data_IF_178022182159
#
_entry.id   IF_178022182159
#
_cell.length_a   1.000
_cell.length_b   1.000
_cell.length_c   1.000
_cell.angle_alpha   90.00
_cell.angle_beta   90.00
_cell.angle_gamma   90.00
#
_symmetry.space_group_name_H-M   'P 1'
#
loop_
_entity.id
_entity.type
_entity.pdbx_description
1 polymer ?
#
# COMPACT_ATOMS: atom_id res chain seq x y z
N UNK A 1 -13.30 0.36 -3.90
CA UNK A 1 -14.47 -0.62 -3.54
C UNK A 1 -14.96 -1.62 -4.67
N UNK A 2 -15.00 -3.35 -4.34
CA UNK A 2 -14.96 -4.03 -5.26
C UNK A 2 -15.82 -4.82 -4.69
N UNK A 3 -16.14 -6.13 -6.28
CA UNK A 3 -17.29 -7.03 -5.53
C UNK A 3 -17.20 -7.80 -4.45
N UNK A 4 -17.90 -8.07 -3.47
CA UNK A 4 -17.65 -8.56 -2.39
C UNK A 4 -17.68 -11.03 -2.67
N UNK A 5 -18.61 -10.65 -3.76
CA UNK A 5 -17.96 -11.85 -4.35
C UNK A 5 -16.58 -12.12 -4.95
N UNK A 6 -16.05 -11.19 -5.37
CA UNK A 6 -14.49 -11.19 -6.07
C UNK A 6 -13.21 -11.41 -5.04
N UNK A 7 -13.88 -10.76 -3.56
CA UNK A 7 -12.88 -10.86 -2.76
C UNK A 7 -13.10 -12.19 -1.80
N UNK A 8 -14.20 -12.98 -2.35
CA UNK A 8 -14.17 -13.87 -1.11
C UNK A 8 -14.03 -15.26 -2.24
N UNK A 9 -14.27 -14.84 -3.33
CA UNK A 9 -13.30 -15.99 -4.35
C UNK A 9 -12.18 -15.93 -4.02
N UNK A 10 -11.66 -14.56 -3.69
CA UNK A 10 -10.00 -14.65 -4.01
C UNK A 10 -9.39 -15.51 -2.83
N UNK A 11 -10.18 -15.24 -1.45
CA UNK A 11 -9.52 -15.58 -0.35
C UNK A 11 -9.71 -17.08 -0.44
N UNK A 12 -11.14 -17.71 -0.84
CA UNK A 12 -11.71 -19.29 -1.35
C UNK A 12 -10.16 -19.74 -2.19
N UNK A 13 -9.62 -19.42 -3.32
CA UNK A 13 -8.49 -19.93 -4.16
C UNK A 13 -7.34 -19.67 -2.62
N UNK A 14 -7.03 -18.84 -2.10
CA UNK A 14 -5.31 -18.63 -1.33
C UNK A 14 -5.66 -19.70 -0.18
N UNK A 15 -6.91 -19.74 0.41
CA UNK A 15 -7.27 -20.54 1.38
C UNK A 15 -6.89 -22.45 0.98
N UNK A 16 -8.23 -22.34 -0.22
CA UNK A 16 -8.70 -24.03 -0.18
C UNK A 16 -8.20 -24.34 -1.51
N UNK A 17 -8.05 -23.28 -2.65
CA UNK A 17 -7.21 -24.08 -3.74
C UNK A 17 -8.52 -23.52 -4.61
N UNK A 18 -10.07 -23.23 -4.02
CA UNK A 18 -11.07 -23.65 -5.02
C UNK A 18 -11.65 -22.18 -4.39
N UNK A 19 -12.31 -21.15 -6.09
CA UNK A 19 -13.21 -20.40 -5.67
C UNK A 19 -14.59 -20.40 -5.68
N UNK A 20 -15.22 -21.74 -5.68
CA UNK A 20 -16.80 -22.28 -5.35
C UNK A 20 -16.94 -21.62 -3.96
N UNK A 21 -16.38 -21.89 -3.09
CA UNK A 21 -17.27 -21.53 -2.45
C UNK A 21 -17.15 -20.55 -1.43
N UNK A 22 -17.51 -18.97 -2.35
CA UNK A 22 -16.68 -18.08 -1.61
C UNK A 22 -18.49 -17.38 -1.12
N UNK A 23 -19.31 -18.03 -0.98
CA UNK A 23 -20.29 -17.45 -0.39
C UNK A 23 -20.56 -18.34 1.07
N UNK A 24 -19.80 -19.20 1.52
CA UNK A 24 -19.53 -19.45 2.61
C UNK A 24 -18.51 -18.69 3.35
N UNK A 25 -17.34 -18.26 2.95
CA UNK A 25 -16.45 -17.05 2.84
C UNK A 25 -17.33 -15.56 3.59
N UNK A 26 -18.02 -15.59 2.12
CA UNK A 26 -18.89 -13.87 2.58
C UNK A 26 -19.72 -14.00 4.06
N UNK A 27 -20.33 -15.32 4.08
CA UNK A 27 -21.34 -15.25 5.30
C UNK A 27 -20.38 -15.49 6.68
N UNK A 28 -18.98 -16.00 6.55
CA UNK A 28 -18.20 -15.62 7.80
C UNK A 28 -17.23 -14.69 7.74
N UNK A 29 -16.97 -13.53 7.13
CA UNK A 29 -16.67 -12.49 7.18
C UNK A 29 -17.67 -11.52 7.99
N UNK A 30 -19.09 -11.74 6.61
CA UNK A 30 -20.61 -10.95 7.81
C UNK A 30 -20.60 -11.26 8.96
N UNK A 31 -20.45 -12.53 9.50
CA UNK A 31 -20.44 -13.34 10.63
C UNK A 31 -19.79 -12.49 11.46
N UNK A 32 -18.87 -12.18 11.66
CA UNK A 32 -17.24 -11.71 12.19
C UNK A 32 -17.39 -10.52 12.19
N UNK A 33 -18.08 -9.33 11.12
CA UNK A 33 -18.00 -8.09 11.59
C UNK A 33 -19.63 -7.75 12.38
N UNK A 34 -20.56 -9.12 12.33
CA UNK A 34 -22.10 -8.69 13.34
C UNK A 34 -21.49 -8.78 14.64
N UNK A 35 -20.29 -9.99 14.81
CA UNK A 35 -19.39 -10.53 16.32
C UNK A 35 -18.93 -9.35 17.00
N UNK A 36 -18.56 -8.67 16.22
CA UNK A 36 -17.68 -7.66 16.50
C UNK A 36 -18.20 -5.94 16.20
N UNK A 37 -19.66 -5.80 16.29
CA UNK A 37 -20.24 -4.68 16.09
C UNK A 37 -19.39 -3.21 16.34
N UNK A 38 -19.02 -3.30 17.23
CA UNK A 38 -18.10 -2.34 18.30
C UNK A 38 -17.19 -1.54 17.38
N UNK A 39 -16.09 -2.48 16.73
CA UNK A 39 -14.92 -2.16 16.40
C UNK A 39 -15.18 -2.13 14.98
N UNK A 40 -16.87 -2.38 14.10
CA UNK A 40 -16.53 -2.10 12.53
C UNK A 40 -17.55 -1.12 12.43
N UNK A 41 -18.66 -0.60 13.13
CA UNK A 41 -19.62 -0.11 13.08
C UNK A 41 -19.29 1.72 12.85
N UNK A 42 -18.30 2.21 13.57
CA UNK A 42 -17.79 3.24 12.80
C UNK A 42 -17.47 3.54 11.87
N UNK A 43 -17.00 2.52 11.17
CA UNK A 43 -16.89 2.44 9.14
C UNK A 43 -17.65 2.68 8.66
N UNK A 44 -18.90 2.38 8.72
CA UNK A 44 -20.06 2.37 8.46
C UNK A 44 -20.39 3.67 8.23
N UNK A 45 -21.10 3.92 6.75
CA UNK A 45 -21.83 5.11 6.44
C UNK A 45 -22.95 5.37 7.07
N UNK A 46 -23.30 6.33 7.72
CA UNK A 46 -23.98 7.01 8.88
C UNK A 46 -25.44 7.07 8.79
N UNK A 47 -25.61 6.87 7.23
CA UNK A 47 -27.18 6.79 7.09
C UNK A 47 -27.40 5.01 6.86
N UNK A 48 -26.61 4.43 7.39
CA UNK A 48 -26.92 3.00 6.99
C UNK A 48 -26.75 2.00 8.03
N UNK A 49 -27.87 1.63 8.55
CA UNK A 49 -28.31 0.72 9.80
C UNK A 49 -27.42 -0.25 9.67
N UNK A 50 -26.73 -0.76 10.81
CA UNK A 50 -25.89 -1.64 11.09
C UNK A 50 -26.03 -3.44 10.26
N UNK A 51 -27.45 -3.10 10.52
CA UNK A 51 -28.68 -4.47 10.44
C UNK A 51 -28.64 -4.91 8.91
N UNK A 52 -28.61 -3.64 8.28
CA UNK A 52 -29.32 -3.31 6.59
C UNK A 52 -27.90 -3.74 6.08
N UNK A 53 -26.83 -3.05 6.57
CA UNK A 53 -25.42 -3.27 5.98
C UNK A 53 -24.96 -4.61 5.92
N UNK A 54 -25.08 -5.67 7.33
CA UNK A 54 -25.08 -6.90 7.39
C UNK A 54 -25.87 -7.49 6.01
N UNK A 55 -26.82 -7.45 6.09
CA UNK A 55 -28.04 -7.96 5.08
C UNK A 55 -27.56 -7.79 3.89
N UNK A 56 -27.27 -6.24 3.34
CA UNK A 56 -27.00 -5.76 2.11
C UNK A 56 -25.53 -7.02 1.85
N UNK A 57 -24.44 -6.94 2.84
CA UNK A 57 -23.20 -7.45 2.42
C UNK A 57 -23.36 -8.97 2.50
N UNK A 58 -25.10 -9.45 2.79
CA UNK A 58 -25.00 -11.14 2.26
C UNK A 58 -25.47 -11.41 0.70
N UNK A 59 -25.77 -10.32 0.28
CA UNK A 59 -26.68 -10.33 -1.17
C UNK A 59 -25.49 -10.49 -2.03
N UNK A 60 -25.68 -11.23 -2.97
CA UNK A 60 -24.67 -11.39 -4.62
C UNK A 60 -24.52 -10.33 -4.84
N UNK A 61 -23.38 -9.59 -5.32
CA UNK A 61 -22.70 -8.20 -6.24
C UNK A 61 -22.69 -7.10 -5.29
N UNK A 62 -23.09 -7.07 -4.08
CA UNK A 62 -22.47 -6.45 -3.21
C UNK A 62 -21.58 -6.11 -2.92
N UNK A 63 -20.56 -4.88 -2.83
CA UNK A 63 -19.26 -4.40 -2.63
C UNK A 63 -18.64 -4.28 -1.28
N UNK A 64 -17.40 -4.99 -1.27
CA UNK A 64 -16.61 -4.96 -0.49
C UNK A 64 -15.36 -4.17 -0.46
N UNK A 65 -15.02 -3.22 0.61
CA UNK A 65 -14.09 -2.33 0.60
C UNK A 65 -12.80 -2.50 1.67
N UNK A 66 -11.79 -1.82 2.25
CA UNK A 66 -10.94 -2.23 2.97
C UNK A 66 -11.79 -2.88 4.28
N UNK A 67 -12.64 -2.58 4.94
CA UNK A 67 -13.26 -3.01 6.40
C UNK A 67 -13.55 -4.64 6.07
N UNK A 68 -14.30 -5.11 4.96
CA UNK A 68 -14.32 -6.59 4.94
C UNK A 68 -13.16 -6.99 4.66
N UNK A 69 -11.86 -6.48 4.36
CA UNK A 69 -10.82 -7.13 4.22
C UNK A 69 -10.02 -7.42 5.38
N UNK A 70 -10.15 -6.19 6.45
CA UNK A 70 -9.53 -6.60 7.90
C UNK A 70 -10.39 -7.37 8.74
N UNK A 71 -11.87 -7.50 8.48
CA UNK A 71 -12.28 -8.60 9.27
C UNK A 71 -11.90 -9.97 8.61
N UNK A 72 -11.82 -10.02 7.14
CA UNK A 72 -11.46 -11.36 6.38
C UNK A 72 -9.59 -12.09 7.24
N UNK A 73 -9.08 -10.33 7.12
CA UNK A 73 -7.39 -10.87 7.78
C UNK A 73 -7.82 -11.43 9.33
N UNK A 74 -8.44 -10.61 10.38
CA UNK A 74 -8.29 -11.20 11.72
C UNK A 74 -9.37 -12.57 11.96
N UNK A 75 -10.04 -12.85 10.79
CA UNK A 75 -11.08 -13.93 10.48
C UNK A 75 -10.53 -15.20 10.60
N UNK A 76 -9.20 -14.71 9.49
CA UNK A 76 -8.73 -15.73 9.01
C UNK A 76 -7.26 -15.88 9.61
N UNK A 77 -6.64 -15.36 10.35
CA UNK A 77 -6.02 -15.44 10.89
C UNK A 77 -4.48 -15.13 9.92
N UNK A 78 -4.90 -14.10 8.86
CA UNK A 78 -4.12 -14.32 8.32
C UNK A 78 -3.51 -12.70 7.53
N UNK A 79 -2.73 -12.23 7.38
CA UNK A 79 -2.07 -10.96 6.88
C UNK A 79 -2.65 -10.57 5.63
N UNK A 80 -2.56 -9.37 4.37
CA UNK A 80 -3.30 -9.59 3.19
C UNK A 80 -2.04 -8.26 2.55
N UNK A 81 -1.58 -9.10 1.93
CA UNK A 81 -1.01 -7.88 0.59
C UNK A 81 -1.34 -7.87 -0.70
N UNK A 82 -2.10 -6.78 -1.09
CA UNK A 82 -2.28 -6.27 -2.04
C UNK A 82 -1.65 -5.55 -3.29
N UNK A 83 -1.50 -6.54 -4.25
CA UNK A 83 -0.68 -5.77 -5.30
C UNK A 83 -1.37 -5.05 -6.14
N UNK A 84 -0.77 -3.50 -6.60
CA UNK A 84 -1.49 -3.06 -7.99
C UNK A 84 -0.45 -2.65 -8.73
N UNK A 85 -1.05 -2.24 -10.03
CA UNK A 85 -0.09 -2.31 -11.16
C UNK A 85 0.67 -0.78 -10.97
N UNK A 86 1.55 -0.50 -11.01
CA UNK A 86 2.32 0.81 -10.97
C UNK A 86 2.35 1.63 -9.70
N UNK A 87 1.87 0.72 -8.61
CA UNK A 87 1.62 1.27 -7.17
C UNK A 87 2.41 0.39 -6.48
N UNK A 88 2.56 1.38 -4.84
CA UNK A 88 3.19 0.27 -4.12
C UNK A 88 2.04 -0.70 -3.74
N UNK A 89 2.68 -1.65 -2.71
CA UNK A 89 1.96 -2.77 -2.16
C UNK A 89 1.43 -2.01 -0.99
N UNK A 90 0.27 -2.37 -0.65
CA UNK A 90 -0.85 -2.68 0.41
C UNK A 90 -0.64 -3.31 1.15
N UNK A 91 -0.65 -3.57 2.75
CA UNK A 91 -0.87 -4.18 3.51
C UNK A 91 -1.52 -3.96 4.44
N UNK A 92 -2.06 -5.07 4.96
CA UNK A 92 -2.75 -5.58 6.30
C UNK A 92 -2.69 -6.44 7.29
N UNK A 93 -1.38 -5.87 8.13
CA UNK A 93 -0.70 -6.52 8.97
C UNK A 93 -1.72 -6.87 10.35
N UNK A 94 -2.20 -7.67 10.88
CA UNK A 94 -2.52 -8.17 12.23
C UNK A 94 -1.57 -9.15 13.01
N UNK A 95 -1.16 -9.61 12.55
CA UNK A 95 -0.40 -10.48 13.07
C UNK A 95 1.51 -10.02 12.59
N UNK A 96 2.09 -10.68 13.37
CA UNK A 96 3.77 -10.93 13.65
C UNK A 96 4.37 -11.69 13.39
N UNK A 97 5.66 -12.31 13.38
CA UNK A 97 6.56 -13.30 13.86
C UNK A 97 6.30 -14.66 12.68
N UNK A 98 5.54 -15.65 13.67
CA UNK A 98 5.52 -16.85 12.51
C UNK A 98 4.00 -16.80 11.82
N UNK A 99 3.41 -16.09 12.24
CA UNK A 99 1.52 -15.65 12.39
C UNK A 99 1.61 -15.18 11.32
N UNK A 100 2.62 -14.45 10.63
CA UNK A 100 2.72 -13.44 9.43
C UNK A 100 3.65 -14.34 8.23
N UNK A 101 3.87 -15.28 8.14
CA UNK A 101 4.59 -16.04 7.49
C UNK A 101 3.85 -16.47 6.16
N UNK A 102 2.38 -16.99 6.51
CA UNK A 102 1.62 -17.06 5.48
C UNK A 102 0.80 -16.00 5.22
N UNK A 103 0.65 -14.71 4.31
CA UNK A 103 0.12 -13.78 3.62
C UNK A 103 -0.94 -14.29 2.72
N UNK A 104 -2.13 -13.72 2.77
CA UNK A 104 -3.39 -13.84 1.53
C UNK A 104 -2.31 -12.61 0.69
N UNK A 105 -2.36 -13.04 -0.34
CA UNK A 105 -2.18 -11.96 -1.82
C UNK A 105 -3.01 -11.72 -2.78
N UNK A 106 -3.51 -10.61 -2.74
CA UNK A 106 -4.57 -9.98 -3.87
C UNK A 106 -3.84 -9.23 -4.76
N UNK A 107 -4.26 -9.24 -5.83
CA UNK A 107 -4.15 -8.24 -6.99
C UNK A 107 -5.35 -7.46 -7.10
N UNK A 108 -5.32 -5.91 -7.09
CA UNK A 108 -6.77 -5.13 -7.47
C UNK A 108 -6.71 -4.49 -8.99
N UNK A 109 -7.79 -4.26 -9.39
CA UNK A 109 -7.70 -3.88 -10.59
C UNK A 109 -8.98 -3.23 -10.96
N UNK A 110 -8.94 -2.01 -11.96
CA UNK A 110 -9.96 -1.03 -12.16
C UNK A 110 -10.99 -0.88 -11.30
N UNK A 111 -10.22 0.02 -9.72
CA UNK A 111 -11.26 0.15 -9.27
C UNK A 111 -12.36 -0.81 -8.20
N UNK A 112 -12.41 -2.16 -9.00
CA UNK A 112 -13.59 -2.54 -8.75
C UNK A 112 -13.06 -4.52 -8.53
N UNK A 113 -12.23 -4.90 -8.64
CA UNK A 113 -11.84 -6.75 -8.93
C UNK A 113 -10.62 -6.97 -7.84
N UNK A 114 -10.97 -8.23 -7.23
CA UNK A 114 -9.74 -8.27 -6.81
C UNK A 114 -9.59 -10.05 -7.16
N UNK A 115 -8.07 -10.39 -7.37
CA UNK A 115 -8.00 -11.35 -7.66
C UNK A 115 -7.13 -12.05 -7.32
N UNK A 116 -6.71 -13.52 -6.76
CA UNK A 116 -6.01 -14.22 -5.79
C UNK A 116 -4.76 -14.22 -7.05
N UNK A 117 -3.58 -13.94 -6.32
CA UNK A 117 -1.67 -14.25 -6.70
C UNK A 117 -1.60 -15.20 -6.23
N UNK A 118 -0.75 -15.96 -6.82
CA UNK A 118 -0.60 -17.35 -6.41
C UNK A 118 1.28 -17.51 -7.01
N UNK A 119 2.00 -18.12 -6.26
CA UNK A 119 3.19 -18.16 -7.14
C UNK A 119 3.05 -18.83 -8.45
N UNK A 120 4.06 -18.75 -9.80
CA UNK A 120 3.99 -19.66 -10.66
C UNK A 120 4.08 -20.61 -10.24
N UNK A 121 4.38 -21.29 -9.79
CA UNK A 121 5.25 -22.65 -9.49
C UNK A 121 4.09 -23.60 -8.25
N UNK A 122 3.23 -22.84 -8.05
CA UNK A 122 1.91 -23.53 -7.47
C UNK A 122 1.09 -24.37 -8.37
N UNK A 123 0.65 -25.46 -7.55
CA UNK A 123 -0.24 -26.18 -8.09
C UNK A 123 -1.64 -25.88 -8.27
N UNK A 124 -1.99 -24.92 -7.56
CA UNK A 124 -3.51 -24.69 -7.45
C UNK A 124 -4.17 -25.90 -6.88
N UNK A 125 -3.80 -26.63 -6.12
CA UNK A 125 -4.22 -28.00 -5.49
C UNK A 125 -4.31 -27.47 -3.91
N UNK A 126 -5.01 -26.99 -3.03
CA UNK A 126 -5.30 -26.73 -2.32
C UNK A 126 -4.93 -25.21 -1.56
N UNK A 127 -4.27 -24.86 -0.39
CA UNK A 127 -3.69 -23.57 0.01
C UNK A 127 -2.67 -22.95 -0.64
N UNK A 128 -2.84 -21.60 -0.90
CA UNK A 128 -1.67 -21.24 -1.77
C UNK A 128 -0.48 -21.39 -1.23
N UNK A 129 0.56 -21.44 -1.44
CA UNK A 129 1.98 -21.46 -1.57
C UNK A 129 2.62 -20.57 -0.84
N UNK A 130 3.43 -20.67 0.09
CA UNK A 130 3.89 -18.93 0.75
C UNK A 130 4.66 -17.98 0.22
N UNK A 131 4.41 -16.92 -0.33
CA UNK A 131 5.36 -16.19 -1.40
C UNK A 131 6.06 -15.35 -0.39
N UNK A 132 6.93 -15.66 -0.52
CA UNK A 132 8.44 -14.47 0.06
C UNK A 132 8.82 -13.28 -0.25
N UNK A 133 8.44 -12.46 -0.19
CA UNK A 133 9.12 -11.22 -0.82
C UNK A 133 10.36 -10.45 0.35
N UNK A 134 11.09 -10.66 -0.53
CA UNK A 134 12.36 -10.69 -0.15
C UNK A 134 12.51 -8.84 0.56
N UNK A 135 12.17 -7.92 0.02
CA UNK A 135 12.24 -6.76 0.61
C UNK A 135 11.61 -6.13 1.25
N UNK A 136 10.57 -7.22 2.08
CA UNK A 136 9.58 -6.78 2.90
C UNK A 136 9.73 -7.22 4.47
N UNK A 137 10.48 -8.35 4.31
CA UNK A 137 11.39 -8.83 5.66
C UNK A 137 11.68 -7.93 6.79
N UNK A 138 12.40 -6.56 6.04
CA UNK A 138 12.45 -5.19 6.91
C UNK A 138 11.32 -4.52 7.64
N UNK A 139 9.79 -4.60 6.81
CA UNK A 139 8.79 -3.57 7.07
C UNK A 139 8.11 -4.10 8.49
N UNK A 140 8.12 -5.54 8.54
CA UNK A 140 7.79 -6.18 9.95
C UNK A 140 8.20 -5.95 11.35
N UNK A 141 9.09 -5.01 11.10
CA UNK A 141 10.12 -4.25 12.44
C UNK A 141 9.65 -2.99 12.97
N UNK A 142 8.26 -1.99 12.33
CA UNK A 142 8.60 -0.78 12.19
C UNK A 142 7.32 -0.25 12.66
N UNK A 143 5.95 -1.05 12.56
CA UNK A 143 4.68 -0.16 12.39
C UNK A 143 4.28 -0.57 14.08
N UNK A 144 5.49 -0.88 14.94
CA UNK A 144 4.61 -1.04 16.41
C UNK A 144 5.14 0.30 17.26
N UNK A 145 5.18 1.34 16.85
CA UNK A 145 4.89 2.74 17.76
C UNK A 145 4.29 3.86 16.85
N UNK A 146 3.05 4.40 16.94
CA UNK A 146 1.80 5.24 16.91
C UNK A 146 0.83 5.33 17.39
N UNK A 147 0.71 5.20 19.08
CA UNK A 147 -0.52 5.45 19.80
C UNK A 147 -0.20 5.01 21.38
N UNK A 148 0.92 5.83 21.67
CA UNK A 148 0.01 6.42 23.12
C UNK A 148 1.42 7.32 24.12
N UNK A 149 0.67 8.29 24.32
CA UNK A 149 1.56 9.01 25.89
C UNK A 149 2.30 9.96 25.89
N UNK A 150 2.59 11.43 25.62
CA UNK A 150 3.59 12.34 26.05
C UNK A 150 4.19 12.20 27.44
N UNK A 151 5.42 12.49 27.64
CA UNK A 151 6.36 13.11 28.37
C UNK A 151 7.77 13.36 28.29
N UNK A 152 7.19 14.55 27.66
CA UNK A 152 8.83 15.62 28.03
C UNK A 152 9.08 15.46 29.43
N UNK A 153 10.59 16.00 29.99
CA UNK A 153 11.85 16.23 29.81
C UNK A 153 12.70 15.62 29.88
N UNK A 154 13.76 15.55 29.35
CA UNK A 154 15.45 15.80 29.76
C UNK A 154 16.34 15.91 28.88
N UNK A 155 17.13 16.88 27.78
CA UNK A 155 18.41 17.05 27.80
C UNK A 155 19.63 16.10 27.83
N UNK A 156 19.93 15.34 26.90
CA UNK A 156 21.64 15.34 27.24
C UNK A 156 22.00 15.92 25.47
N UNK A 157 23.20 16.72 25.30
CA UNK A 157 23.69 16.67 24.50
C UNK A 157 25.16 15.38 23.82
N UNK A 158 24.74 14.88 22.51
CA UNK A 158 26.07 14.24 21.98
C UNK A 158 25.78 14.04 20.99
N UNK A 159 25.96 14.27 19.66
CA UNK A 159 25.75 14.29 18.62
C UNK A 159 26.21 12.65 17.48
N UNK A 160 24.52 12.51 17.78
CA UNK A 160 24.54 11.42 16.87
C UNK A 160 24.80 11.51 15.04
N UNK A 161 25.98 11.27 14.80
CA UNK A 161 26.45 11.26 13.38
C UNK A 161 25.36 9.62 12.84
N UNK A 162 24.71 10.18 11.59
CA UNK A 162 24.14 9.08 11.86
C UNK A 162 25.27 8.43 10.55
N UNK A 163 24.65 6.82 10.72
CA UNK A 163 24.98 5.53 10.64
C UNK A 163 25.71 5.79 9.37
N UNK A 164 27.10 5.55 9.15
CA UNK A 164 27.88 5.61 7.92
C UNK A 164 27.34 4.86 6.49
N UNK A 165 26.36 4.15 6.93
CA UNK A 165 25.57 3.09 5.75
C UNK A 165 24.27 3.72 5.03
N UNK A 166 23.74 4.73 6.28
CA UNK A 166 22.77 5.23 6.01
C UNK A 166 23.23 6.78 4.82
N UNK A 167 24.21 7.15 5.50
CA UNK A 167 24.41 8.45 4.41
C UNK A 167 24.99 7.51 2.95
N UNK A 168 25.08 6.47 3.16
CA UNK A 168 25.71 5.96 1.61
C UNK A 168 24.40 5.40 0.53
N UNK A 169 23.42 4.67 1.44
CA UNK A 169 22.63 4.51 0.58
C UNK A 169 21.83 5.84 0.06
N UNK A 170 21.35 6.91 0.86
CA UNK A 170 21.20 8.00 0.56
C UNK A 170 22.18 8.31 -0.88
N UNK A 171 22.91 8.72 -0.28
CA UNK A 171 24.12 8.97 -2.15
C UNK A 171 24.14 7.95 -2.94
N UNK A 172 23.62 6.98 -3.19
CA UNK A 172 23.43 5.89 -3.83
C UNK A 172 22.08 6.08 -4.58
N UNK A 173 20.93 6.33 -3.63
CA UNK A 173 19.93 6.49 -4.76
C UNK A 173 19.96 7.87 -5.05
N UNK A 174 20.22 9.16 -4.80
CA UNK A 174 20.29 10.07 -5.33
C UNK A 174 21.05 10.55 -6.33
N UNK A 175 22.47 9.74 -6.74
CA UNK A 175 23.61 9.81 -7.35
C UNK A 175 23.99 11.27 -6.79
N UNK A 176 24.46 11.99 -5.71
CA UNK A 176 24.70 12.81 -4.52
C UNK A 176 26.58 12.58 -4.35
N UNK A 177 27.48 13.04 -4.67
CA UNK A 177 28.91 12.79 -4.48
C UNK A 177 29.39 13.83 -3.09
N UNK A 178 28.37 14.18 -2.45
CA UNK A 178 28.45 14.91 -1.28
C UNK A 178 27.99 14.42 -0.02
N UNK A 179 28.67 13.69 0.33
CA UNK A 179 28.61 12.98 1.65
C UNK A 179 28.07 13.84 2.82
N UNK A 180 28.32 15.54 3.18
CA UNK A 180 27.57 16.41 4.02
C UNK A 180 26.13 16.79 3.87
N UNK A 181 25.70 16.96 2.24
CA UNK A 181 24.51 16.89 2.19
C UNK A 181 23.80 15.88 2.29
N UNK A 182 23.89 14.89 2.02
CA UNK A 182 23.59 13.39 2.55
C UNK A 182 23.07 13.04 4.08
N UNK A 183 24.17 13.75 4.82
CA UNK A 183 23.74 13.63 6.45
C UNK A 183 23.27 15.09 6.70
N UNK A 184 23.17 15.84 6.42
CA UNK A 184 22.16 17.27 6.74
C UNK A 184 21.08 16.83 6.51
N UNK A 185 20.45 16.55 5.05
CA UNK A 185 18.89 15.75 4.56
C UNK A 185 18.26 14.74 5.70
N UNK A 186 19.43 14.05 5.73
CA UNK A 186 18.90 12.47 6.95
C UNK A 186 18.65 13.27 7.93
N UNK A 187 19.66 14.32 8.56
CA UNK A 187 19.10 15.16 9.75
C UNK A 187 17.70 15.69 10.09
N UNK A 188 17.11 16.29 8.44
CA UNK A 188 16.36 16.95 8.61
C UNK A 188 14.69 16.38 8.46
N UNK A 189 14.95 15.08 7.87
CA UNK A 189 14.34 13.28 7.98
C UNK A 189 14.48 12.66 8.94
N UNK A 190 14.63 12.88 9.75
CA UNK A 190 14.90 12.17 11.07
C UNK A 190 15.10 10.97 11.31
N UNK A 191 16.24 10.55 9.76
CA UNK A 191 16.81 9.49 10.01
C UNK A 191 16.69 8.81 8.82
N UNK A 192 15.06 9.01 8.34
CA UNK A 192 14.65 7.89 7.25
C UNK A 192 14.85 8.53 5.87
N UNK A 193 15.78 7.07 5.39
CA UNK A 193 17.07 6.97 4.21
C UNK A 193 16.03 7.39 3.05
N UNK A 194 14.24 6.82 3.14
CA UNK A 194 13.28 6.83 2.16
C UNK A 194 13.32 8.17 1.21
N UNK A 195 12.79 8.97 2.66
CA UNK A 195 12.28 10.07 2.76
C UNK A 195 12.67 11.42 2.24
N UNK A 196 14.45 10.77 2.81
CA UNK A 196 15.63 11.96 2.20
C UNK A 196 16.39 11.53 0.91
N UNK A 197 15.77 10.50 0.35
CA UNK A 197 16.11 9.96 -1.00
C UNK A 197 15.18 10.70 -1.91
N UNK A 198 13.63 10.66 -1.46
CA UNK A 198 12.68 11.33 -2.41
C UNK A 198 12.89 12.90 -2.26
N UNK A 199 12.83 13.42 -1.03
CA UNK A 199 13.41 14.87 -1.31
C UNK A 199 14.56 15.45 -2.04
N UNK A 200 15.61 14.99 -1.95
CA UNK A 200 16.72 15.26 -2.72
C UNK A 200 16.79 15.19 -4.09
N UNK A 201 16.32 14.05 -4.79
CA UNK A 201 15.20 13.85 -6.02
C UNK A 201 14.34 15.23 -6.45
N UNK A 202 13.37 15.63 -5.32
CA UNK A 202 12.83 16.27 -5.71
C UNK A 202 13.72 17.73 -6.09
N UNK A 203 14.34 18.23 -5.08
CA UNK A 203 14.91 19.49 -4.89
C UNK A 203 16.38 19.46 -6.10
N UNK A 204 16.63 18.26 -6.65
CA UNK A 204 17.54 18.09 -8.01
C UNK A 204 17.02 18.61 -9.08
N UNK A 205 15.32 18.13 -9.47
CA UNK A 205 14.64 18.05 -10.23
C UNK A 205 14.23 19.98 -10.33
N UNK A 206 13.98 20.24 -9.18
CA UNK A 206 13.34 21.61 -9.02
C UNK A 206 14.97 22.85 -9.74
N UNK A 207 16.01 22.10 -9.03
CA UNK A 207 17.22 23.04 -9.61
C UNK A 207 17.72 22.94 -11.37
N UNK A 208 17.25 22.00 -11.85
CA UNK A 208 17.46 21.54 -13.44
C UNK A 208 16.68 22.23 -13.86
N UNK A 209 16.11 23.34 -13.61
CA UNK A 209 14.41 23.79 -14.54
C UNK A 209 15.04 25.95 -14.95
N UNK A 210 16.24 25.98 -14.61
CA UNK A 210 16.70 27.17 -14.24
C UNK A 210 17.88 27.89 -15.45
N UNK A 211 18.32 27.05 -16.54
CA UNK A 211 18.76 27.23 -17.81
C UNK A 211 18.02 26.98 -18.92
N UNK A 212 17.48 27.74 -19.33
CA UNK A 212 16.87 28.02 -20.91
C UNK A 212 15.83 29.35 -21.39
N UNK A 213 16.55 30.23 -21.06
CA UNK A 213 16.55 31.75 -21.59
C UNK A 213 16.26 31.34 -23.23
N UNK A 214 15.98 31.93 -23.63
CA UNK A 214 15.66 31.27 -25.72
C UNK A 214 14.65 31.47 -25.77
N UNK A 215 13.38 32.84 -25.76
CA UNK A 215 12.89 33.59 -26.47
C UNK A 215 13.18 33.78 -27.86
N UNK A 216 12.57 33.18 -28.99
CA UNK A 216 11.98 33.85 -30.15
C UNK A 216 10.79 33.79 -30.99
N UNK A 217 10.44 34.71 -30.48
CA UNK A 217 9.30 35.49 -30.94
C UNK A 217 9.46 36.65 -32.01
N UNK A 218 9.65 37.12 -32.91
CA UNK A 218 9.44 37.89 -34.08
C UNK A 218 10.68 37.31 -35.30
N UNK A 219 10.37 36.88 -36.68
CA UNK A 219 9.53 38.04 -37.03
C UNK A 219 9.23 37.05 -38.88
N UNK A 220 8.57 37.84 -39.77
CA UNK A 220 8.04 37.51 -41.03
C UNK A 220 7.66 36.51 -42.03
N UNK A 221 6.13 36.13 -41.57
CA UNK A 221 5.74 36.63 -43.36
C UNK A 221 5.51 35.78 -44.44
N UNK A 222 4.36 35.83 -45.07
CA UNK A 222 3.77 35.57 -46.65
C UNK A 222 4.00 34.22 -47.10
N UNK A 223 3.52 32.84 -47.13
CA UNK A 223 2.54 32.54 -48.33
C UNK A 223 1.40 32.07 -47.71
N UNK A 224 0.18 32.72 -48.63
CA UNK A 224 -0.90 31.71 -48.64
C UNK A 224 -1.38 31.44 -50.11
N UNK A 225 -1.16 29.75 -50.68
CA UNK A 225 -1.65 29.69 -52.20
C UNK A 225 -3.74 29.35 -51.69
N UNK A 226 -4.36 29.90 -51.66
CA UNK A 226 -5.71 29.64 -52.32
C UNK A 226 -5.74 29.35 -53.95
N UNK A 227 -6.06 28.05 -54.03
CA UNK A 227 -7.16 27.80 -55.31
C UNK A 227 -8.34 26.85 -55.09
N UNK A 228 -9.29 27.18 -55.30
CA UNK A 228 -10.62 26.37 -55.93
C UNK A 228 -10.69 26.66 -57.36
N UNK A 229 -11.54 26.26 -57.99
CA UNK A 229 -12.57 25.52 -57.02
C UNK A 229 -12.94 23.92 -57.17
#
# INVERSE_FOLDING_TARGET
>A
MAIASSVCRALGDQLEGSEEEHMKYRAMVVEYIAKHREDFEPFIEDEVPFEEYCDSMLKDGTWAGHMELQAASLLMRRNICIHMLNSPRWYINNFSGREAANMIHLSYHHGEHYNSVRLREDPCQGPAMQVLIKTDANISSTNNNAQTKAKDPKKSSHRSTYDQESVKLVMAGTGCSDAAIAEHVLGEMDGDVDAAIEYMIAEQFAMGANDAEGDPYTDYALDVPHIHP
#
